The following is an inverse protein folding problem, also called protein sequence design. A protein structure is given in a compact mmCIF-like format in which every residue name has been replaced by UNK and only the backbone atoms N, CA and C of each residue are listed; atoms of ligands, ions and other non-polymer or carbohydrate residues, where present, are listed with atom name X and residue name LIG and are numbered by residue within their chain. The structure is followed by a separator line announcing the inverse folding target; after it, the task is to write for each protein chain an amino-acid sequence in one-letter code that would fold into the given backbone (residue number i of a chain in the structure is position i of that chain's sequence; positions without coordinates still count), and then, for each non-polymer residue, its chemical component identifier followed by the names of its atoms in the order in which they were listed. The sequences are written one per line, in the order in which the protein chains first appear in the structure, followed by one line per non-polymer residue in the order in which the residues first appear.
data_IF_985861318920
#
_entry.id   IF_985861318920
#
_cell.length_a   1.000
_cell.length_b   1.000
_cell.length_c   1.000
_cell.angle_alpha   90.00
_cell.angle_beta   90.00
_cell.angle_gamma   90.00
#
_symmetry.space_group_name_H-M   'P 1'
#
loop_
_entity.id
_entity.type
_entity.pdbx_description
1 polymer ?
#
# COMPACT_ATOMS: atom_id res chain seq x y z
N UNK A 1 2.82 -11.76 14.62
CA UNK A 1 2.30 -10.73 15.73
C UNK A 1 0.87 -10.33 15.23
N UNK A 2 0.20 -10.02 16.41
CA UNK A 2 -1.02 -9.20 15.18
C UNK A 2 -1.23 -7.79 15.83
N UNK A 3 -1.14 -7.17 14.79
CA UNK A 3 -1.27 -5.73 13.94
C UNK A 3 -2.62 -5.09 14.34
N UNK A 4 -3.91 -6.15 13.91
CA UNK A 4 -5.50 -5.50 14.22
C UNK A 4 -5.30 -4.54 12.61
N UNK A 5 -4.72 -4.94 11.87
CA UNK A 5 -4.85 -3.86 10.64
C UNK A 5 -5.83 -4.71 9.76
N UNK A 6 -6.71 -5.59 10.31
CA UNK A 6 -7.33 -6.33 9.15
C UNK A 6 -8.98 -5.16 9.21
N UNK A 7 -8.93 -5.47 7.57
CA UNK A 7 -10.08 -4.60 7.25
C UNK A 7 -10.23 -2.67 7.30
N UNK A 8 -9.03 -2.08 8.07
CA UNK A 8 -8.67 -0.95 8.05
C UNK A 8 -8.15 -0.60 6.85
N UNK A 9 -8.65 0.39 6.23
CA UNK A 9 -8.18 1.71 5.54
C UNK A 9 -7.06 2.22 5.72
N UNK A 10 -5.87 2.54 5.14
CA UNK A 10 -4.65 2.98 5.17
C UNK A 10 -3.80 3.82 4.38
N UNK A 11 -4.01 5.42 4.53
CA UNK A 11 -3.85 5.92 3.57
C UNK A 11 -2.34 6.39 3.35
N UNK A 12 -1.55 6.21 2.20
CA UNK A 12 -0.11 6.16 2.22
C UNK A 12 0.36 7.35 1.03
N UNK A 13 0.93 7.97 1.58
CA UNK A 13 1.79 9.24 0.23
C UNK A 13 3.17 8.24 -0.06
N UNK A 14 3.44 8.34 -1.27
CA UNK A 14 4.68 8.19 -1.75
C UNK A 14 4.36 6.88 -2.15
N UNK A 15 3.26 6.15 -2.36
CA UNK A 15 3.19 4.40 -1.29
C UNK A 15 3.13 3.60 -2.85
N UNK A 16 3.53 4.45 -4.28
CA UNK A 16 3.58 3.27 -5.04
C UNK A 16 5.16 2.91 -5.22
N UNK A 17 6.52 3.33 -4.88
CA UNK A 17 7.74 3.18 -5.19
C UNK A 17 7.97 2.80 -3.37
N UNK A 18 9.25 2.35 -3.52
CA UNK A 18 10.51 2.44 -2.33
C UNK A 18 10.45 2.15 -0.73
N UNK A 19 10.33 2.77 -0.01
CA UNK A 19 9.24 2.42 1.22
C UNK A 19 8.18 2.54 1.49
N UNK A 20 7.33 3.48 0.49
CA UNK A 20 5.88 3.73 0.55
C UNK A 20 5.53 2.55 -0.21
N UNK A 21 6.03 2.15 -0.90
CA UNK A 21 5.48 0.66 -1.87
C UNK A 21 5.42 -0.59 -0.85
N UNK A 22 6.80 -0.53 -0.04
CA UNK A 22 7.09 -1.87 0.55
C UNK A 22 6.05 -1.67 1.99
N UNK A 23 5.33 -0.37 2.79
CA UNK A 23 4.81 0.02 3.50
C UNK A 23 2.79 -0.70 2.91
N UNK A 24 3.19 -0.48 1.65
CA UNK A 24 1.24 -0.58 1.18
C UNK A 24 1.06 -1.94 1.20
N UNK A 25 2.56 -3.02 0.34
CA UNK A 25 2.32 -4.15 0.66
C UNK A 25 2.04 -5.15 2.08
N UNK A 26 3.29 -4.24 3.04
CA UNK A 26 2.88 -4.67 4.12
C UNK A 26 1.15 -5.03 4.94
N UNK A 27 0.79 -3.27 4.57
CA UNK A 27 -0.48 -3.64 5.21
C UNK A 27 -1.32 -4.63 4.31
N UNK A 28 -0.93 -4.64 3.17
CA UNK A 28 -2.28 -5.41 2.33
C UNK A 28 -1.76 -6.96 2.89
N UNK A 29 -0.82 -7.81 3.02
CA UNK A 29 -0.39 -8.46 3.86
C UNK A 29 -1.02 -8.91 5.26
N UNK A 30 -1.30 -7.67 6.00
CA UNK A 30 -2.27 -8.05 6.94
C UNK A 30 -3.57 -7.45 6.95
N UNK A 31 -4.07 -7.62 5.88
CA UNK A 31 -5.04 -7.55 5.49
C UNK A 31 -6.27 -6.48 5.53
N UNK A 32 -5.04 -5.15 5.46
CA UNK A 32 -5.77 -3.73 4.82
C UNK A 32 -6.10 -3.51 4.22
N UNK A 33 -6.87 -2.33 3.64
CA UNK A 33 -7.20 -1.68 2.50
C UNK A 33 -5.83 -1.01 2.41
N UNK A 34 -4.92 -0.78 1.93
CA UNK A 34 -4.00 0.36 1.61
C UNK A 34 -4.57 1.59 0.83
N UNK A 35 -4.71 2.52 0.64
CA UNK A 35 -4.97 3.57 -0.51
C UNK A 35 -3.19 4.19 -0.72
N UNK A 36 -3.05 4.40 -1.80
CA UNK A 36 -1.79 5.27 -1.63
C UNK A 36 -1.98 6.14 -3.15
N UNK A 37 -1.47 7.25 -3.07
CA UNK A 37 -0.93 8.40 -3.86
C UNK A 37 0.17 8.63 -4.29
N UNK A 38 0.88 8.72 -5.13
CA UNK A 38 1.81 8.89 -6.01
C UNK A 38 1.84 9.80 -7.15
N UNK A 39 2.92 10.66 -7.41
CA UNK A 39 3.81 11.82 -8.37
C UNK A 39 3.49 10.27 -9.87
N UNK A 40 4.32 9.36 -8.89
CA UNK A 40 4.26 8.43 -10.83
C UNK A 40 3.16 7.41 -10.77
N UNK A 41 2.30 7.81 -11.84
CA UNK A 41 1.16 7.25 -12.13
C UNK A 41 1.28 5.54 -12.73
N UNK A 42 3.14 5.48 -13.19
CA UNK A 42 2.81 4.21 -14.03
C UNK A 42 3.17 3.11 -12.68
N UNK A 43 4.13 3.73 -12.07
CA UNK A 43 4.36 3.10 -10.52
C UNK A 43 3.36 2.58 -9.91
N UNK A 44 2.32 3.60 -9.78
CA UNK A 44 0.86 3.44 -9.06
C UNK A 44 -0.12 2.48 -9.76
N UNK A 45 -0.23 2.32 -11.23
CA UNK A 45 -0.74 1.21 -11.50
C UNK A 45 0.24 0.22 -11.71
N UNK A 46 1.44 -0.46 -11.85
CA UNK A 46 1.77 -1.21 -11.47
C UNK A 46 1.43 -2.13 -10.33
N UNK A 47 1.90 -1.26 -9.05
CA UNK A 47 1.30 -1.68 -8.01
C UNK A 47 0.06 -2.23 -7.68
N UNK A 48 -0.77 -1.48 -7.71
CA UNK A 48 -2.09 -1.86 -8.11
C UNK A 48 -2.58 -3.29 -8.54
N UNK A 49 -1.98 -3.37 -9.65
CA UNK A 49 -2.27 -4.85 -10.42
C UNK A 49 -1.78 -5.67 -9.74
N UNK A 50 -0.59 -5.92 -8.62
CA UNK A 50 -0.09 -6.52 -8.12
C UNK A 50 -0.77 -7.12 -6.51
N UNK A 51 -1.24 -6.04 -6.05
CA UNK A 51 -1.67 -5.94 -4.35
C UNK A 51 -3.71 -6.72 -4.85
#
# INVERSE_FOLDING_TARGET
MDLQLKDKVVLITGGAKGIGEAISRGCAREGAVPVFVDKDAEAGKRLKAEL
#
